data_IF_130882941727
#
_entry.id   IF_130882941727
#
_cell.length_a   1.000
_cell.length_b   1.000
_cell.length_c   1.000
_cell.angle_alpha   90.00
_cell.angle_beta   90.00
_cell.angle_gamma   90.00
#
_symmetry.space_group_name_H-M   'P 1'
#
loop_
_entity.id
_entity.type
_entity.pdbx_description
1 polymer ?
#
# COMPACT_ATOMS: atom_id res chain seq x y z
N UNK A 1 -26.24 -17.07 13.10
CA UNK A 1 -26.41 -17.40 12.19
C UNK A 1 -24.39 -17.39 11.55
N UNK A 2 -24.05 -18.44 11.08
CA UNK A 2 -22.99 -18.73 10.95
C UNK A 2 -22.31 -17.27 9.77
N UNK A 3 -21.82 -16.92 9.98
CA UNK A 3 -20.87 -15.82 9.08
C UNK A 3 -19.71 -16.52 8.77
N UNK A 4 -19.91 -17.09 6.94
CA UNK A 4 -18.11 -17.33 6.25
C UNK A 4 -17.21 -16.21 5.83
N UNK A 5 -15.91 -16.56 6.26
CA UNK A 5 -15.16 -14.62 6.51
C UNK A 5 -14.30 -15.91 5.20
N UNK A 6 -14.11 -14.93 4.29
CA UNK A 6 -12.53 -15.75 3.34
C UNK A 6 -11.60 -14.10 3.77
N UNK A 7 -10.40 -15.07 3.41
CA UNK A 7 -10.02 -14.41 3.38
C UNK A 7 -8.63 -14.01 1.97
N UNK A 8 -8.57 -12.79 1.54
CA UNK A 8 -8.24 -12.43 0.37
C UNK A 8 -6.44 -11.87 0.59
N UNK A 9 -5.37 -12.46 -0.32
CA UNK A 9 -4.21 -12.10 -0.26
C UNK A 9 -4.16 -10.32 -0.25
N UNK A 10 -3.21 -9.85 0.30
CA UNK A 10 -2.75 -8.37 -0.06
C UNK A 10 -2.58 -8.17 -0.98
N UNK A 11 -3.39 -7.22 -1.47
CA UNK A 11 -3.43 -6.67 -2.68
C UNK A 11 -3.33 -4.95 -2.37
N UNK A 12 -3.16 -4.21 -3.51
CA UNK A 12 -2.73 -2.75 -3.53
C UNK A 12 -3.46 -1.73 -4.88
N UNK A 13 -4.25 -3.18 -5.60
CA UNK A 13 -4.96 -2.77 -6.80
C UNK A 13 -5.62 -3.53 -7.57
N UNK A 14 -6.80 -3.42 -8.01
CA UNK A 14 -7.40 -4.53 -8.90
C UNK A 14 -7.03 -4.31 -10.18
N UNK A 15 -5.90 -4.32 -10.35
CA UNK A 15 -5.19 -4.52 -12.17
C UNK A 15 -4.58 -6.04 -11.61
N UNK A 16 -4.13 -5.92 -13.34
CA UNK A 16 -3.80 -7.15 -13.92
C UNK A 16 -2.16 -7.55 -13.76
N UNK A 17 -1.85 -6.97 -13.14
CA UNK A 17 0.02 -7.18 -12.74
C UNK A 17 0.08 -8.63 -12.11
N UNK A 18 -0.48 -8.55 -11.04
CA UNK A 18 -0.15 -9.83 -10.33
C UNK A 18 -1.63 -10.55 -10.31
N UNK A 19 -0.88 -12.62 -9.49
CA UNK A 19 -1.91 -13.48 -9.57
C UNK A 19 -2.49 -13.17 -8.45
N UNK A 20 -2.36 -12.78 -7.41
CA UNK A 20 -3.19 -12.86 -6.67
C UNK A 20 -4.57 -11.09 -6.84
N UNK A 21 -3.50 -10.33 -7.42
CA UNK A 21 -5.34 -9.27 -7.76
C UNK A 21 -6.11 -10.07 -9.15
N UNK A 22 -5.50 -10.90 -9.42
CA UNK A 22 -6.54 -11.69 -10.42
C UNK A 22 -7.57 -12.68 -9.51
N UNK A 23 -6.50 -13.47 -8.90
CA UNK A 23 -7.92 -13.99 -8.12
C UNK A 23 -8.29 -13.33 -6.82
N UNK A 24 -8.13 -12.46 -6.44
CA UNK A 24 -9.23 -11.31 -5.56
C UNK A 24 -9.80 -10.71 -6.79
N UNK A 25 -10.15 -10.10 -7.81
CA UNK A 25 -10.85 -10.06 -8.74
C UNK A 25 -11.65 -10.37 -8.73
N UNK A 26 -11.74 -12.34 -9.87
CA UNK A 26 -12.34 -13.11 -10.11
C UNK A 26 -13.14 -13.19 -9.05
N UNK A 27 -12.67 -13.89 -7.53
CA UNK A 27 -13.11 -13.97 -6.42
C UNK A 27 -14.45 -13.05 -6.17
N UNK A 28 -14.12 -11.64 -6.57
CA UNK A 28 -15.24 -10.63 -6.19
C UNK A 28 -16.09 -10.82 -6.73
N UNK A 29 -16.00 -10.69 -8.28
CA UNK A 29 -16.77 -10.58 -9.54
C UNK A 29 -17.79 -11.88 -9.63
N UNK A 30 -16.98 -13.06 -9.00
CA UNK A 30 -17.69 -14.40 -9.48
C UNK A 30 -18.73 -15.03 -8.26
N UNK A 31 -17.94 -14.84 -7.09
CA UNK A 31 -18.90 -15.40 -6.00
C UNK A 31 -19.29 -14.11 -5.52
N UNK A 32 -19.58 -12.88 -5.70
CA UNK A 32 -20.84 -11.76 -4.80
C UNK A 32 -20.71 -12.49 -3.58
N UNK A 33 -19.47 -11.48 -2.89
CA UNK A 33 -19.84 -11.79 -1.22
C UNK A 33 -20.59 -10.59 -1.02
N UNK A 34 -21.36 -11.03 0.17
CA UNK A 34 -22.20 -9.82 0.95
C UNK A 34 -21.83 -8.56 1.27
N UNK A 35 -20.63 -8.49 1.53
CA UNK A 35 -19.67 -7.45 2.17
C UNK A 35 -18.37 -7.87 2.35
N UNK A 36 -17.53 -6.10 2.06
CA UNK A 36 -15.76 -6.49 2.56
C UNK A 36 -15.47 -5.27 3.27
N UNK A 37 -14.94 -6.28 4.11
CA UNK A 37 -13.80 -5.39 5.46
C UNK A 37 -12.80 -5.33 4.54
N UNK A 38 -12.44 -3.96 4.19
CA UNK A 38 -11.17 -3.16 3.78
C UNK A 38 -10.06 -2.81 5.07
N UNK A 39 -8.82 -3.32 5.00
CA UNK A 39 -8.19 -3.52 6.04
C UNK A 39 -6.92 -2.56 5.48
N UNK A 40 -7.08 -1.23 5.91
CA UNK A 40 -6.10 -0.43 5.25
C UNK A 40 -5.00 0.05 6.45
N UNK A 41 -3.69 0.31 6.28
CA UNK A 41 -2.47 0.63 7.27
C UNK A 41 -3.40 2.82 7.12
N UNK A 42 -3.04 2.54 8.49
CA UNK A 42 -3.62 4.52 8.65
C UNK A 42 -2.38 4.95 8.78
N UNK A 43 -1.13 4.52 8.97
CA UNK A 43 0.22 5.03 8.62
C UNK A 43 0.71 5.54 7.60
N UNK A 44 -0.15 4.98 6.52
CA UNK A 44 0.45 5.05 4.88
C UNK A 44 -1.00 5.10 4.12
N UNK A 45 -1.75 6.16 4.61
CA UNK A 45 -3.51 5.82 4.70
C UNK A 45 -3.27 6.50 2.95
N UNK A 46 -3.05 7.61 2.51
CA UNK A 46 -2.68 7.89 0.96
C UNK A 46 -2.94 6.31 -0.15
N UNK A 47 -1.73 5.87 0.21
CA UNK A 47 -1.58 4.96 -0.72
C UNK A 47 -2.80 3.58 -0.93
N UNK A 48 -2.98 3.36 0.81
CA UNK A 48 -4.23 2.22 0.70
C UNK A 48 -5.46 2.45 0.38
N UNK A 49 -5.76 3.91 0.61
CA UNK A 49 -7.20 3.91 -0.04
C UNK A 49 -7.43 3.90 -1.61
N UNK A 50 -6.20 3.92 -2.65
CA UNK A 50 -6.82 3.55 -3.84
C UNK A 50 -7.22 2.43 -4.25
N UNK A 51 -6.75 1.13 -3.13
CA UNK A 51 -7.71 -0.26 -3.61
C UNK A 51 -9.09 0.01 -2.91
N UNK A 52 -8.99 1.01 -2.03
CA UNK A 52 -10.59 1.48 -1.25
C UNK A 52 -11.51 2.27 -2.27
N UNK A 53 -10.77 3.05 -3.29
CA UNK A 53 -11.62 3.76 -4.64
C UNK A 53 -12.13 2.73 -5.45
N UNK A 54 -11.35 1.81 -5.84
CA UNK A 54 -11.54 0.59 -6.88
C UNK A 54 -12.64 -0.24 -6.38
N UNK A 55 -12.51 -0.24 -4.81
CA UNK A 55 -13.72 -1.56 -4.18
C UNK A 55 -14.82 -0.96 -3.98
N UNK A 56 -14.83 0.15 -3.90
CA UNK A 56 -16.19 1.08 -3.72
C UNK A 56 -16.72 0.80 -5.35
N UNK A 57 -16.12 0.71 -6.31
CA UNK A 57 -16.87 0.79 -7.90
C UNK A 57 -17.63 -0.39 -8.02
N UNK A 58 -17.05 -1.31 -7.37
CA UNK A 58 -17.84 -2.18 -7.28
C UNK A 58 -19.14 -2.84 -6.49
N UNK A 59 -20.14 -1.77 -5.91
CA UNK A 59 -21.23 -1.57 -5.46
C UNK A 59 -21.68 -2.67 -4.24
N UNK A 60 -20.85 -2.90 -3.86
CA UNK A 60 -20.69 -4.60 -2.62
C UNK A 60 -20.45 -3.50 -1.29
N UNK A 61 -21.48 -3.84 -0.47
CA UNK A 61 -21.33 -3.31 1.14
C UNK A 61 -19.88 -3.35 1.77
N UNK A 62 -19.54 -2.27 2.10
CA UNK A 62 -17.98 -2.48 2.67
C UNK A 62 -17.95 -1.63 3.70
N UNK A 63 -17.48 -2.01 4.67
CA UNK A 63 -16.39 -1.60 6.06
C UNK A 63 -14.84 -0.94 5.55
N UNK A 64 -14.41 -0.16 6.07
CA UNK A 64 -13.34 0.71 6.20
C UNK A 64 -12.54 -0.13 7.53
N UNK A 65 -11.56 -0.82 7.55
CA UNK A 65 -10.66 -0.75 8.66
C UNK A 65 -9.74 0.30 8.94
N UNK A 66 -9.19 0.99 9.85
CA UNK A 66 -7.88 1.79 9.77
C UNK A 66 -7.39 1.32 10.91
N UNK A 67 -6.49 0.09 10.45
CA UNK A 67 -5.53 -0.63 11.17
C UNK A 67 -4.44 0.36 11.50
N UNK A 68 -3.67 -0.05 12.60
CA UNK A 68 -2.03 0.75 13.23
C UNK A 68 -2.75 2.01 13.75
N UNK A 69 -3.83 2.63 14.10
CA UNK A 69 -4.26 3.74 14.79
C UNK A 69 -3.64 3.93 15.80
N UNK A 70 -3.19 3.21 16.59
CA UNK A 70 -2.16 3.20 18.08
C UNK A 70 -0.86 3.83 17.18
N UNK A 71 -0.13 3.37 16.49
CA UNK A 71 1.25 4.07 15.61
C UNK A 71 0.87 5.49 15.28
N UNK A 72 -0.27 5.70 14.75
CA UNK A 72 -0.87 7.55 14.49
C UNK A 72 -1.01 8.26 15.34
N UNK A 73 -1.61 7.56 16.53
CA UNK A 73 -1.44 8.60 17.62
C UNK A 73 -0.29 8.57 18.28
N UNK A 74 0.37 7.38 18.57
CA UNK A 74 2.04 7.50 19.19
C UNK A 74 3.12 8.58 18.22
N UNK A 75 2.91 8.35 16.99
CA UNK A 75 3.29 9.78 16.60
C UNK A 75 2.81 11.02 16.49
N UNK A 76 1.49 11.29 17.53
CA UNK A 76 1.14 12.42 17.49
C UNK A 76 0.44 12.77 16.51
N UNK A 77 -0.44 12.08 15.17
CA UNK A 77 -0.94 12.22 14.30
C UNK A 77 -2.48 12.11 14.86
N UNK A 78 -3.43 12.17 13.95
CA UNK A 78 -4.74 11.85 14.20
C UNK A 78 -5.60 11.65 12.71
N UNK A 79 -6.79 10.77 12.88
CA UNK A 79 -7.32 10.77 11.88
C UNK A 79 -8.88 10.77 12.35
N UNK A 80 -9.51 11.96 11.28
CA UNK A 80 -10.94 12.47 11.43
C UNK A 80 -12.34 11.29 10.52
N UNK A 81 -11.97 10.20 12.25
CA UNK A 81 -12.76 9.70 11.13
C UNK A 81 -14.30 9.45 10.74
N UNK A 82 -15.19 10.22 11.33
CA UNK A 82 -16.12 10.60 11.37
C UNK A 82 -16.39 11.85 9.99
N UNK A 83 -15.37 12.50 9.61
CA UNK A 83 -15.40 13.15 8.54
C UNK A 83 -15.05 12.47 7.34
N UNK A 84 -14.14 11.42 7.16
CA UNK A 84 -13.80 10.18 6.42
C UNK A 84 -14.64 9.47 6.39
N UNK A 85 -15.50 8.93 7.15
CA UNK A 85 -17.05 8.14 6.93
C UNK A 85 -18.11 9.13 6.39
N UNK A 86 -18.01 10.65 6.19
CA UNK A 86 -19.10 10.88 5.49
C UNK A 86 -18.68 11.28 4.15
N UNK A 87 -17.10 11.67 4.11
CA UNK A 87 -16.55 11.96 2.55
C UNK A 87 -16.70 10.41 1.62
N UNK A 88 -16.44 9.24 1.90
CA UNK A 88 -16.50 8.24 1.43
C UNK A 88 -17.71 7.55 1.33
N UNK A 89 -18.88 7.72 2.46
CA UNK A 89 -20.22 7.39 2.40
C UNK A 89 -20.29 5.84 2.75
N UNK A 90 -19.20 5.11 3.30
CA UNK A 90 -18.89 3.99 3.88
C UNK A 90 -18.71 3.83 5.70
N UNK A 91 -19.08 3.16 6.44
CA UNK A 91 -18.72 2.72 7.86
C UNK A 91 -17.48 2.82 8.10
N UNK A 92 -16.17 3.89 8.99
CA UNK A 92 -15.13 3.59 9.01
C UNK A 92 -14.65 3.37 10.19
N UNK A 93 -13.73 2.47 10.75
CA UNK A 93 -13.65 1.66 12.15
C UNK A 93 -12.24 1.91 12.51
N UNK A 94 -11.47 2.77 13.10
CA UNK A 94 -10.18 2.80 13.82
C UNK A 94 -10.26 1.70 14.35
N UNK A 95 -8.90 0.52 14.36
CA UNK A 95 -8.54 -0.75 15.05
C UNK A 95 -6.71 -0.32 15.11
N UNK A 96 -6.52 -0.97 16.00
CA UNK A 96 -5.49 -1.62 16.44
C UNK A 96 -5.25 -3.00 16.44
N UNK A 97 -5.01 -3.82 15.52
CA UNK A 97 -4.73 -5.05 15.45
C UNK A 97 -3.86 -6.16 16.27
N UNK A 98 -2.90 -5.31 16.76
CA UNK A 98 -1.56 -5.39 17.37
C UNK A 98 -2.09 -5.62 19.22
N UNK A 99 -2.93 -4.54 19.65
CA UNK A 99 -3.50 -4.45 20.46
C UNK A 99 -4.99 -4.68 20.95
N UNK A 100 -5.39 -5.64 19.68
CA UNK A 100 -6.80 -6.22 19.98
C UNK A 100 -8.09 -5.39 20.13
N UNK A 101 -7.85 -3.70 19.61
CA UNK A 101 -8.50 -2.81 19.82
C UNK A 101 -9.56 -2.30 18.46
N UNK A 102 -10.94 -2.04 18.88
CA UNK A 102 -12.07 -2.13 17.74
C UNK A 102 -12.53 -3.25 16.88
N UNK A 103 -11.50 -4.39 17.26
CA UNK A 103 -12.36 -5.15 16.25
C UNK A 103 -13.76 -5.83 16.72
N UNK A 104 -14.07 -6.02 17.89
CA UNK A 104 -15.49 -5.93 18.25
C UNK A 104 -16.79 -5.14 17.18
N UNK A 105 -15.92 -4.10 17.27
CA UNK A 105 -17.18 -2.96 16.71
C UNK A 105 -16.90 -3.29 15.44
N UNK A 106 -15.95 -3.15 14.80
CA UNK A 106 -15.50 -3.36 13.09
C UNK A 106 -16.33 -5.07 12.91
N UNK A 107 -16.41 -5.89 13.00
CA UNK A 107 -17.36 -7.16 13.06
C UNK A 107 -18.90 -6.84 13.19
N UNK A 108 -19.41 -5.99 14.33
CA UNK A 108 -21.01 -5.55 14.19
C UNK A 108 -21.18 -4.70 13.05
N UNK A 109 -20.04 -3.61 12.54
CA UNK A 109 -20.33 -3.25 11.36
C UNK A 109 -20.42 -3.50 10.13
N UNK A 110 -20.09 -4.49 10.13
CA UNK A 110 -19.42 -5.87 8.85
C UNK A 110 -20.36 -6.77 8.54
N UNK A 111 -20.88 -7.65 9.84
CA UNK A 111 -22.42 -8.12 9.59
C UNK A 111 -23.38 -7.29 9.51
N UNK A 112 -23.52 -5.66 9.82
CA UNK A 112 -24.33 -4.85 9.78
C UNK A 112 -24.96 -4.86 8.26
N UNK A 113 -23.94 -4.45 7.32
CA UNK A 113 -23.93 -3.75 6.20
C UNK A 113 -23.88 -5.08 5.20
N UNK A 114 -23.54 -5.86 5.88
CA UNK A 114 -23.40 -7.74 4.76
C UNK A 114 -25.30 -7.95 5.02
N UNK A 115 -25.18 -7.72 5.98
CA UNK A 115 -26.87 -8.32 6.33
C UNK A 115 -27.83 -7.43 5.83
N UNK A 116 -27.53 -5.69 5.99
CA UNK A 116 -28.90 -5.19 5.79
C UNK A 116 -28.46 -4.51 3.92
N UNK A 117 -27.26 -4.83 3.54
CA UNK A 117 -27.03 -4.38 2.14
C UNK A 117 -27.07 -3.07 1.94
N UNK A 118 -26.57 -2.82 2.72
CA UNK A 118 -26.18 -1.08 2.63
C UNK A 118 -25.07 -0.78 2.07
N UNK A 119 -25.49 -0.13 1.25
CA UNK A 119 -24.65 0.30 0.00
C UNK A 119 -24.89 1.97 -0.61
N UNK A 120 -24.56 2.38 0.57
CA UNK A 120 -24.21 4.13 0.49
C UNK A 120 -22.87 4.69 0.00
N UNK A 121 -22.32 3.88 -0.64
CA UNK A 121 -20.70 4.81 -0.64
C UNK A 121 -20.70 5.15 -1.82
N UNK A 122 -19.47 6.66 -1.61
CA UNK A 122 -19.23 6.82 -3.11
C UNK A 122 -18.92 6.88 -3.83
N UNK A 123 -19.95 6.55 -5.48
CA UNK A 123 -19.46 5.09 -6.55
C UNK A 123 -18.69 6.82 -7.35
N UNK A 124 -18.60 8.25 -7.36
CA UNK A 124 -18.46 8.93 -8.12
C UNK A 124 -17.40 9.66 -7.61
N UNK A 125 -16.51 9.59 -8.11
CA UNK A 125 -15.09 10.09 -7.62
C UNK A 125 -14.31 11.22 -8.71
N UNK A 126 -15.02 11.28 -10.06
CA UNK A 126 -15.05 12.27 -10.74
C UNK A 126 -15.44 13.74 -10.38
N UNK A 127 -15.34 15.10 -10.68
CA UNK A 127 -15.35 16.52 -10.32
C UNK A 127 -15.61 16.50 -11.67
N UNK A 128 -16.68 16.85 -12.21
CA UNK A 128 -17.32 18.01 -13.10
C UNK A 128 -15.99 19.06 -13.57
N UNK A 129 -15.57 19.78 -12.87
CA UNK A 129 -14.83 20.70 -12.65
C UNK A 129 -13.50 20.19 -12.52
N UNK A 130 -13.28 19.69 -11.98
CA UNK A 130 -11.94 19.11 -12.47
C UNK A 130 -11.52 19.23 -13.46
N UNK A 131 -9.80 19.90 -13.66
CA UNK A 131 -9.32 19.60 -15.35
C UNK A 131 -10.29 19.72 -16.80
N UNK A 132 -11.45 20.59 -16.36
CA UNK A 132 -12.40 20.91 -17.32
C UNK A 132 -13.34 19.55 -17.69
N UNK A 133 -13.30 18.75 -16.34
CA UNK A 133 -14.32 17.63 -16.67
C UNK A 133 -13.94 16.39 -17.83
N UNK A 134 -12.82 15.90 -18.44
CA UNK A 134 -12.53 15.41 -19.27
C UNK A 134 -12.61 13.95 -18.87
N UNK A 135 -12.25 13.34 -17.55
CA UNK A 135 -12.51 12.32 -17.02
C UNK A 135 -13.89 12.14 -16.48
N UNK A 136 -14.73 12.81 -15.97
CA UNK A 136 -15.66 12.93 -16.15
C UNK A 136 -16.68 12.41 -17.00
N UNK A 137 -16.62 13.15 -18.50
CA UNK A 137 -17.39 13.01 -19.81
C UNK A 137 -17.21 11.51 -19.70
N UNK A 138 -15.96 11.35 -19.55
CA UNK A 138 -15.76 9.63 -21.00
C UNK A 138 -16.15 8.94 -19.75
N UNK A 139 -15.78 8.81 -18.70
CA UNK A 139 -16.71 7.77 -17.72
C UNK A 139 -17.95 7.73 -18.01
N UNK A 140 -18.91 8.92 -17.86
CA UNK A 140 -20.45 8.68 -17.94
C UNK A 140 -20.80 8.74 -19.66
N UNK A 141 -19.37 8.74 -20.49
CA UNK A 141 -20.08 8.30 -21.75
C UNK A 141 -19.78 7.24 -21.46
N UNK A 142 -18.78 6.60 -21.02
CA UNK A 142 -18.79 5.05 -21.46
C UNK A 142 -19.50 4.60 -20.48
N UNK A 143 -20.26 4.56 -19.46
CA UNK A 143 -21.18 4.22 -18.36
C UNK A 143 -22.44 3.94 -19.36
N UNK A 144 -22.95 5.11 -19.79
CA UNK A 144 -24.23 5.57 -21.11
C UNK A 144 -24.28 4.26 -22.18
N UNK A 145 -22.84 4.17 -22.69
CA UNK A 145 -22.46 3.18 -23.85
C UNK A 145 -22.99 1.59 -23.21
N UNK A 146 -22.36 1.20 -22.46
CA UNK A 146 -22.21 -0.09 -21.53
C UNK A 146 -22.73 -0.99 -20.65
N UNK A 147 -24.26 0.17 -20.16
CA UNK A 147 -25.00 -0.15 -19.00
C UNK A 147 -25.94 -1.57 -19.26
N UNK A 148 -26.41 -1.78 -20.64
CA UNK A 148 -26.95 -2.98 -21.03
C UNK A 148 -26.23 -4.50 -21.08
N UNK A 149 -24.83 -4.07 -21.62
CA UNK A 149 -24.18 -5.19 -21.64
C UNK A 149 -23.39 -5.30 -20.09
N UNK A 150 -23.36 -4.49 -19.21
CA UNK A 150 -22.50 -4.68 -17.74
C UNK A 150 -24.07 -5.48 -17.30
N UNK A 151 -25.26 -4.89 -17.25
CA UNK A 151 -26.19 -5.50 -16.43
C UNK A 151 -26.41 -7.35 -17.09
N UNK A 152 -26.63 -7.51 -18.40
CA UNK A 152 -26.39 -8.75 -19.29
C UNK A 152 -24.92 -9.33 -18.28
N UNK A 153 -23.76 -8.72 -18.18
CA UNK A 153 -22.74 -10.00 -17.61
C UNK A 153 -22.28 -9.42 -15.96
N UNK A 154 -23.56 -9.08 -15.69
CA UNK A 154 -23.49 -9.32 -13.93
C UNK A 154 -22.41 -8.16 -13.63
N UNK A 155 -21.50 -7.06 -13.97
CA UNK A 155 -20.63 -6.33 -13.49
C UNK A 155 -21.32 -5.01 -13.07
N UNK A 156 -20.47 -4.23 -12.24
CA UNK A 156 -20.99 -3.06 -11.77
C UNK A 156 -20.67 -2.16 -12.70
N UNK A 157 -21.06 -1.15 -13.08
CA UNK A 157 -21.40 -0.42 -14.67
C UNK A 157 -20.37 0.57 -14.93
N UNK A 158 -20.27 1.19 -13.12
CA UNK A 158 -18.95 2.06 -12.76
C UNK A 158 -17.76 1.43 -12.85
N UNK A 159 -17.67 -0.03 -12.57
CA UNK A 159 -16.38 -1.02 -12.48
C UNK A 159 -15.57 -1.10 -13.95
N UNK A 160 -17.10 -1.25 -14.72
CA UNK A 160 -16.75 -1.87 -15.92
C UNK A 160 -16.25 -0.53 -16.51
N UNK A 161 -16.91 0.11 -16.43
CA UNK A 161 -16.54 2.08 -17.43
C UNK A 161 -15.05 2.16 -17.04
N UNK A 162 -14.09 2.02 -15.73
CA UNK A 162 -13.27 2.81 -15.30
C UNK A 162 -12.01 1.72 -15.80
N UNK A 163 -12.33 0.35 -15.64
CA UNK A 163 -11.47 -0.55 -16.23
C UNK A 163 -11.30 -0.78 -17.88
N UNK A 164 -12.32 -0.05 -18.63
CA UNK A 164 -12.55 -0.68 -20.01
C UNK A 164 -11.98 1.55 -20.52
N UNK A 165 -11.63 2.65 -19.33
CA UNK A 165 -11.09 3.75 -19.97
C UNK A 165 -9.70 3.43 -19.62
N UNK A 166 -9.56 2.77 -18.52
CA UNK A 166 -7.90 1.76 -18.37
C UNK A 166 -7.30 1.36 -19.73
N UNK A 167 -8.22 0.48 -20.47
CA UNK A 167 -8.43 -0.60 -21.31
C UNK A 167 -7.92 -1.65 -21.06
N UNK A 168 -8.67 -2.31 -19.74
CA UNK A 168 -8.68 -3.66 -19.54
C UNK A 168 -9.63 -4.75 -20.75
N UNK A 169 -8.66 -5.42 -21.43
CA UNK A 169 -9.11 -6.20 -22.32
C UNK A 169 -10.03 -7.86 -22.27
N UNK A 170 -10.14 -7.87 -20.55
CA UNK A 170 -10.71 -8.73 -20.15
C UNK A 170 -11.88 -8.12 -20.04
N UNK A 171 -12.46 -7.35 -19.29
CA UNK A 171 -13.87 -6.74 -19.14
C UNK A 171 -14.10 -6.21 -20.68
N UNK A 172 -13.70 -5.77 -21.53
CA UNK A 172 -13.75 -5.47 -22.65
C UNK A 172 -14.27 -6.74 -22.91
N UNK A 173 -13.65 -8.28 -23.02
CA UNK A 173 -14.01 -9.56 -23.86
C UNK A 173 -15.70 -9.63 -23.08
N UNK A 174 -15.69 -10.19 -21.53
CA UNK A 174 -16.63 -9.98 -21.13
C UNK A 174 -18.02 -9.20 -21.32
N UNK A 175 -18.13 -7.62 -22.21
CA UNK A 175 -18.91 -7.00 -21.90
C UNK A 175 -19.51 -7.13 -23.72
N UNK A 176 -18.96 -8.02 -24.52
CA UNK A 176 -19.11 -8.21 -25.85
C UNK A 176 -19.06 -6.90 -26.55
N UNK A 177 -18.70 -6.25 -26.61
CA UNK A 177 -19.48 -5.16 -27.21
C UNK A 177 -19.07 -5.57 -28.89
N UNK A 178 -20.08 -4.67 -29.63
CA UNK A 178 -20.07 -4.73 -30.98
C UNK A 178 -18.78 -3.47 -31.76
N UNK A 179 -18.38 -4.14 -32.67
CA UNK A 179 -16.85 -3.19 -33.56
C UNK A 179 -17.62 -1.53 -33.58
N UNK A 180 -18.68 -1.31 -33.83
CA UNK A 180 -19.03 0.19 -33.61
C UNK A 180 -18.94 0.52 -32.37
N UNK A 181 -19.66 0.16 -31.68
CA UNK A 181 -19.30 0.19 -29.95
C UNK A 181 -18.32 0.51 -28.97
N UNK A 182 -16.88 -0.50 -30.04
CA UNK A 182 -15.64 -0.64 -29.62
C UNK A 182 -14.74 0.80 -30.51
N UNK A 183 -15.36 1.28 -31.36
CA UNK A 183 -14.83 2.45 -31.84
C UNK A 183 -15.17 3.32 -31.31
N UNK A 184 -16.54 3.57 -31.10
CA UNK A 184 -17.34 4.68 -30.22
C UNK A 184 -16.67 4.45 -28.63
N UNK A 185 -16.06 4.01 -27.82
CA UNK A 185 -15.32 3.67 -26.59
C UNK A 185 -13.80 3.98 -27.30
N UNK A 186 -13.34 3.80 -28.13
CA UNK A 186 -11.93 4.71 -28.14
C UNK A 186 -11.74 5.56 -28.84
N UNK A 187 -12.86 6.49 -29.57
CA UNK A 187 -13.48 7.60 -29.42
C UNK A 187 -13.24 8.34 -28.43
N UNK A 188 -13.68 7.97 -27.12
CA UNK A 188 -14.11 8.45 -25.71
C UNK A 188 -13.16 8.43 -25.19
N UNK A 189 -12.05 7.75 -25.31
CA UNK A 189 -11.40 7.38 -24.35
C UNK A 189 -10.29 8.55 -25.25
N UNK A 190 -9.89 8.69 -26.49
CA UNK A 190 -8.67 9.03 -27.04
C UNK A 190 -9.12 10.74 -26.86
N UNK A 191 -10.51 11.23 -26.93
CA UNK A 191 -10.85 12.26 -26.66
C UNK A 191 -10.39 12.85 -25.14
N UNK A 192 -10.13 11.82 -24.37
CA UNK A 192 -9.96 12.12 -22.59
C UNK A 192 -8.09 12.24 -22.67
N UNK A 193 -7.73 11.65 -23.30
CA UNK A 193 -5.94 11.32 -23.51
C UNK A 193 -5.89 12.62 -24.23
N UNK A 194 -6.67 13.25 -25.16
CA UNK A 194 -5.92 14.90 -25.31
C UNK A 194 -6.18 15.55 -25.03
N UNK A 195 -7.49 15.66 -24.67
CA UNK A 195 -8.03 16.92 -23.80
C UNK A 195 -6.68 16.86 -21.90
N UNK A 196 -6.90 15.75 -21.47
CA UNK A 196 -5.99 15.49 -20.31
C UNK A 196 -4.25 15.94 -20.78
N UNK A 197 -3.98 15.52 -22.11
CA UNK A 197 -2.19 15.23 -22.10
C UNK A 197 -1.51 14.16 -21.42
N UNK A 198 -2.62 13.07 -21.00
CA UNK A 198 -2.02 11.99 -20.15
C UNK A 198 -2.63 10.45 -21.56
N UNK A 199 -1.71 9.91 -20.65
CA UNK A 199 -2.37 8.50 -21.30
C UNK A 199 -3.96 7.80 -20.52
N UNK A 200 -4.42 6.96 -20.96
CA UNK A 200 -5.67 6.52 -20.32
C UNK A 200 -5.61 5.57 -19.03
N UNK A 201 -4.39 5.30 -18.99
CA UNK A 201 -4.21 4.71 -17.35
C UNK A 201 -4.29 5.68 -16.61
N UNK A 202 -3.26 6.59 -16.69
CA UNK A 202 -2.50 7.60 -16.06
C UNK A 202 -3.64 8.85 -15.60
N UNK A 203 -4.42 8.96 -16.55
CA UNK A 203 -5.30 9.96 -16.23
C UNK A 203 -7.24 9.67 -15.36
N UNK A 204 -7.07 8.31 -15.58
CA UNK A 204 -7.94 7.48 -14.36
C UNK A 204 -7.10 7.55 -13.05
N UNK A 205 -5.85 7.19 -12.85
CA UNK A 205 -5.09 7.11 -11.87
C UNK A 205 -5.19 8.58 -11.21
N UNK A 206 -4.60 9.27 -12.01
CA UNK A 206 -5.06 11.24 -11.78
C UNK A 206 -5.98 11.49 -10.56
N UNK A 207 -7.06 10.72 -11.78
CA UNK A 207 -8.78 10.98 -10.87
C UNK A 207 -8.74 10.67 -9.59
N UNK A 208 -8.14 9.28 -9.10
CA UNK A 208 -8.40 8.91 -7.98
C UNK A 208 -7.46 9.68 -6.97
N UNK A 209 -6.23 9.86 -7.24
CA UNK A 209 -5.01 10.42 -6.55
C UNK A 209 -5.57 11.54 -5.87
N UNK A 210 -6.13 12.56 -6.98
CA UNK A 210 -6.61 13.77 -6.45
C UNK A 210 -8.16 13.73 -5.56
N UNK A 211 -8.69 13.18 -5.64
CA UNK A 211 -9.80 12.54 -4.50
C UNK A 211 -9.15 11.80 -3.69
N UNK A 212 -8.39 11.38 -3.25
CA UNK A 212 -7.59 10.81 -2.24
C UNK A 212 -6.83 11.95 -1.24
N UNK A 213 -6.09 12.78 -2.20
CA UNK A 213 -5.77 13.88 -1.68
C UNK A 213 -6.68 14.67 -0.89
N UNK A 214 -7.56 14.82 -1.34
CA UNK A 214 -9.09 15.82 -1.09
C UNK A 214 -9.35 15.24 0.06
N UNK A 215 -9.47 13.90 0.48
CA UNK A 215 -9.79 13.06 2.03
C UNK A 215 -9.05 13.82 2.96
N UNK A 216 -7.93 13.31 2.58
CA UNK A 216 -6.65 13.12 2.81
C UNK A 216 -6.32 14.27 3.65
N UNK A 217 -6.31 15.51 3.22
CA UNK A 217 -5.99 17.09 3.31
C UNK A 217 -7.35 17.20 4.56
N UNK A 218 -8.69 16.94 3.87
CA UNK A 218 -9.50 17.07 4.57
C UNK A 218 -9.75 16.32 6.32
N UNK A 219 -9.23 15.09 6.33
CA UNK A 219 -9.58 14.18 7.46
C UNK A 219 -7.87 13.63 7.96
N UNK A 220 -7.22 13.99 7.42
CA UNK A 220 -6.10 13.36 8.35
C UNK A 220 -4.85 14.61 8.89
N UNK A 221 -5.12 14.70 10.43
CA UNK A 221 -4.20 15.70 10.89
C UNK A 221 -2.50 15.02 11.43
N UNK A 222 -1.65 15.64 10.20
CA UNK A 222 -0.21 15.42 9.96
C UNK A 222 0.47 15.17 11.07
N UNK A 223 1.19 14.77 11.86
CA UNK A 223 1.69 15.12 13.24
C UNK A 223 2.47 16.21 13.23
N UNK A 224 2.95 16.80 13.88
CA UNK A 224 4.04 18.24 13.93
C UNK A 224 5.02 17.24 14.14
N UNK A 225 6.15 17.67 13.45
CA UNK A 225 7.44 16.70 13.26
C UNK A 225 8.10 16.18 14.59
N UNK A 226 7.81 14.89 14.76
CA UNK A 226 8.47 14.33 15.98
C UNK A 226 9.53 14.55 15.95
N UNK A 227 10.27 14.64 17.26
CA UNK A 227 11.90 15.39 17.36
C UNK A 227 12.54 14.54 17.14
N UNK A 228 12.58 13.27 16.74
CA UNK A 228 13.05 12.03 16.10
C UNK A 228 13.27 12.25 14.71
N UNK A 229 11.88 12.58 14.23
CA UNK A 229 12.32 12.99 12.64
C UNK A 229 13.33 14.00 12.34
N UNK A 230 13.25 15.50 13.17
CA UNK A 230 13.78 16.31 12.92
C UNK A 230 15.36 16.05 13.62
N UNK A 231 15.74 14.87 14.57
CA UNK A 231 17.01 14.55 14.71
C UNK A 231 17.72 13.48 13.79
N UNK A 232 16.76 12.87 12.87
CA UNK A 232 16.88 12.10 11.26
C UNK A 232 17.37 12.70 10.00
N UNK A 233 16.48 13.96 10.21
CA UNK A 233 16.88 15.06 9.32
C UNK A 233 17.33 15.59 9.01
N UNK A 234 18.20 15.86 10.21
CA UNK A 234 19.30 16.73 10.95
C UNK A 234 20.58 15.98 10.58
N UNK A 235 20.46 14.78 10.90
CA UNK A 235 21.74 13.74 11.60
C UNK A 235 21.97 13.75 9.47
N UNK A 236 20.53 13.35 8.66
CA UNK A 236 20.81 13.11 7.37
C UNK A 236 21.75 14.23 6.82
N UNK A 237 21.13 15.48 6.76
CA UNK A 237 21.69 16.96 6.14
C UNK A 237 23.12 16.53 6.54
N UNK A 238 23.74 16.37 7.49
CA UNK A 238 25.03 16.06 7.66
C UNK A 238 25.74 15.14 6.97
N UNK A 239 25.02 13.75 7.14
CA UNK A 239 26.04 12.99 6.51
C UNK A 239 25.84 12.55 5.22
N UNK A 240 24.70 13.53 4.30
CA UNK A 240 24.51 13.64 2.76
C UNK A 240 24.67 15.27 2.53
N UNK A 241 25.09 15.96 3.58
CA UNK A 241 25.75 17.38 2.68
C UNK A 241 26.64 17.14 1.72
N UNK A 242 26.35 18.62 1.13
CA UNK A 242 27.28 18.56 -0.18
C UNK A 242 29.05 18.73 0.14
N UNK A 243 29.02 19.58 1.34
CA UNK A 243 30.30 20.05 1.93
C UNK A 243 31.07 18.80 3.08
N UNK A 244 30.05 18.47 3.61
CA UNK A 244 30.23 17.47 4.72
C UNK A 244 29.87 15.64 5.18
N UNK A 245 29.56 15.45 3.87
CA UNK A 245 28.93 13.57 3.10
C UNK A 245 30.73 13.31 3.34
N UNK A 246 31.99 13.52 2.42
CA UNK A 246 32.83 13.10 2.38
C UNK A 246 33.97 13.27 3.60
N UNK A 247 33.95 14.01 4.40
CA UNK A 247 34.79 14.35 5.57
C UNK A 247 34.04 13.52 6.64
N UNK A 248 33.02 13.48 6.36
CA UNK A 248 31.82 12.31 7.64
C UNK A 248 32.41 11.15 6.77
N UNK A 249 32.29 10.74 5.78
CA UNK A 249 32.71 9.59 5.39
C UNK A 249 34.08 8.83 5.72
N UNK A 250 35.49 10.08 5.70
CA UNK A 250 36.69 9.62 5.71
C UNK A 250 36.45 9.51 6.98
N UNK A 251 35.58 10.06 7.96
CA UNK A 251 36.35 10.04 9.85
C UNK A 251 35.18 8.89 10.14
N UNK A 252 34.14 8.64 9.87
CA UNK A 252 33.76 6.81 9.96
C UNK A 252 34.46 6.04 9.48
N UNK A 253 35.32 6.00 8.26
CA UNK A 253 36.17 5.19 7.70
C UNK A 253 37.41 4.93 8.48
N UNK A 254 37.97 5.84 9.12
CA UNK A 254 38.96 6.21 10.20
C UNK A 254 38.47 5.30 11.05
N UNK A 255 37.42 5.46 11.61
CA UNK A 255 37.25 4.93 13.00
C UNK A 255 36.64 3.78 13.09
N UNK A 256 36.27 3.58 11.90
CA UNK A 256 36.09 1.77 11.48
C UNK A 256 37.55 0.85 11.53
N UNK A 257 38.47 1.32 11.03
CA UNK A 257 39.60 1.27 10.38
C UNK A 257 40.40 1.08 11.76
N UNK A 258 40.30 2.23 12.45
CA UNK A 258 41.20 1.85 14.10
C UNK A 258 40.39 1.30 14.90
N UNK A 259 39.04 0.83 14.84
CA UNK A 259 38.97 -0.22 15.77
C UNK A 259 39.14 -1.89 15.08
N UNK A 260 39.01 -1.71 14.13
CA UNK A 260 39.19 -2.96 13.36
C UNK A 260 40.68 -3.65 13.70
N UNK A 261 41.78 -2.49 13.46
CA UNK A 261 43.03 -3.41 13.59
C UNK A 261 43.28 -3.12 15.01
N UNK A 262 43.11 -1.88 16.23
CA UNK A 262 43.88 -1.79 16.88
C UNK A 262 43.04 -2.50 18.28
N UNK A 263 41.38 -3.24 18.22
CA UNK A 263 41.12 -3.62 19.44
C UNK A 263 40.48 -4.65 18.93
N UNK A 264 40.16 -4.75 17.75
CA UNK A 264 39.58 -6.10 16.81
C UNK A 264 40.88 -7.05 17.15
N UNK A 265 42.12 -7.01 15.66
CA UNK A 265 42.97 -7.02 15.33
C UNK A 265 43.81 -7.82 16.95
N UNK A 266 44.04 -6.78 17.78
CA UNK A 266 45.26 -6.39 18.65
C UNK A 266 44.22 -8.01 19.53
N UNK A 267 43.05 -7.95 20.16
CA UNK A 267 42.54 -8.86 20.69
C UNK A 267 42.61 -10.16 20.00
N UNK A 268 42.65 -10.64 19.02
CA UNK A 268 42.50 -11.53 18.09
C UNK A 268 44.05 -12.35 17.83
N UNK A 269 44.55 -11.10 17.63
CA UNK A 269 46.20 -11.77 17.61
C UNK A 269 46.79 -12.02 19.14
N UNK A 270 46.47 -11.52 20.30
CA UNK A 270 46.72 -11.95 21.58
C UNK A 270 46.09 -13.30 21.67
N UNK A 271 45.05 -13.77 21.53
CA UNK A 271 43.93 -15.13 21.62
C UNK A 271 44.90 -15.86 20.77
N UNK A 272 45.34 -15.37 19.41
CA UNK A 272 46.04 -16.61 18.83
C UNK A 272 47.37 -16.74 19.08
N UNK A 273 48.23 -15.75 20.10
CA UNK A 273 49.61 -16.26 20.39
C UNK A 273 49.48 -16.82 21.86
N UNK A 274 48.06 -16.62 22.32
CA UNK A 274 48.18 -17.67 24.01
C UNK A 274 47.96 -18.83 23.22
N UNK A 275 47.22 -19.30 22.27
CA UNK A 275 46.89 -20.29 21.77
C UNK A 275 47.61 -21.20 21.18
N UNK A 276 48.87 -20.83 20.58
CA UNK A 276 50.37 -21.34 19.68
C UNK A 276 50.91 -21.39 21.18
N UNK A 277 51.25 -20.46 21.72
CA UNK A 277 52.01 -20.23 23.45
C UNK A 277 51.68 -22.03 23.85
N UNK A 278 50.19 -22.04 24.16
CA UNK A 278 49.68 -23.35 24.88
C UNK A 278 50.76 -24.67 24.21
N UNK A 279 49.68 -24.84 22.98
CA UNK A 279 50.38 -26.23 22.20
C UNK A 279 51.51 -26.26 21.94
N UNK A 280 52.57 -25.05 22.17
CA UNK A 280 54.11 -25.26 21.88
C UNK A 280 54.34 -25.86 23.59
N UNK A 281 53.51 -25.28 24.52
CA UNK A 281 54.18 -25.72 25.65
C UNK A 281 53.38 -27.15 26.21
N UNK A 282 52.57 -27.72 25.46
CA UNK A 282 51.88 -28.68 25.30
C UNK A 282 53.10 -29.82 24.64
N UNK A 283 53.34 -29.34 23.27
CA UNK A 283 54.64 -30.23 22.73
C UNK A 283 55.70 -30.53 23.51
N UNK A 284 56.25 -29.36 23.72
CA UNK A 284 57.42 -29.13 24.72
C UNK A 284 57.20 -30.36 26.10
N UNK A 285 56.10 -30.20 26.54
CA UNK A 285 55.85 -31.53 27.69
C UNK A 285 56.00 -32.36 27.65
N UNK A 286 55.45 -32.55 26.31
CA UNK A 286 55.41 -34.60 25.84
C UNK A 286 56.92 -34.81 25.38
N UNK A 287 57.45 -33.88 24.92
CA UNK A 287 58.66 -34.63 24.76
C UNK A 287 59.59 -34.33 24.94
N UNK A 288 59.66 -33.96 26.10
CA UNK A 288 60.28 -33.97 28.03
C UNK A 288 59.90 -34.85 28.73
N UNK A 289 59.19 -35.11 28.31
CA UNK A 289 58.27 -36.84 29.04
C UNK A 289 59.17 -37.97 27.91
N UNK A 290 58.74 -37.98 26.88
CA UNK A 290 59.38 -39.17 26.46
C UNK A 290 61.17 -39.17 26.05
N UNK A 291 61.98 -38.09 26.95
CA UNK A 291 63.48 -38.09 26.84
C UNK A 291 64.46 -37.75 25.59
N UNK A 292 63.58 -37.24 24.69
CA UNK A 292 63.75 -36.75 23.30
C UNK A 292 65.12 -35.63 23.55
N UNK A 293 65.87 -35.85 23.40
CA UNK A 293 66.91 -34.82 23.73
C UNK A 293 67.02 -33.39 22.79
N UNK A 294 66.70 -32.12 23.40
CA UNK A 294 66.57 -31.04 22.74
C UNK A 294 68.42 -31.06 21.94
N UNK A 295 67.90 -31.09 20.70
CA UNK A 295 69.04 -30.53 19.61
C UNK A 295 69.11 -28.81 19.49
#
# INVERSE_FOLDING_TARGET
SDTLVTDLQRIYSMSLYSSEEIVTRNFVLNEHPKGIINIVDATNIERNLYLTMQLMELDIPMVLALNMMDEVRDNGGSILVNEMEQELGIPVIPISAAKNEGIGELIEHAVHVAKYQESEGRQDFCDADDHGGAVHRCLHGIMHLIEDHAKKADIPVRFAACKLAEGDELILEQLKLDENEKQLLEHIVKQMEQERGLDRSAAIADMRFTFIEKICDATVVKPKESKEHLRSAKMDKILTGKYTAIPCFVAIMAAVFWLTFNVIGAALSNLLDMGISALTNMVDGALTSWNVNSV
#
